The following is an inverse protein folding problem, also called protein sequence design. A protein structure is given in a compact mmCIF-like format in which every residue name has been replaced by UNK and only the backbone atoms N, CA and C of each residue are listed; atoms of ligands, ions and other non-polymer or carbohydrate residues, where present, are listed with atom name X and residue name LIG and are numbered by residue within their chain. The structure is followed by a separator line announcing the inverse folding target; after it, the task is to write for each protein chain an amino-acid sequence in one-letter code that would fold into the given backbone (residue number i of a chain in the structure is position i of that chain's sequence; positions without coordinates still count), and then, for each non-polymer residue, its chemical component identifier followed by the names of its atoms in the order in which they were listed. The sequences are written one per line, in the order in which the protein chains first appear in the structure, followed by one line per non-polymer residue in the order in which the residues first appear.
data_IF_088885614628
#
_entry.id   IF_088885614628
#
_cell.length_a   1.000
_cell.length_b   1.000
_cell.length_c   1.000
_cell.angle_alpha   90.00
_cell.angle_beta   90.00
_cell.angle_gamma   90.00
#
_symmetry.space_group_name_H-M   'P 1'
#
loop_
_entity.id
_entity.type
_entity.pdbx_description
1 polymer ?
#
# COMPACT_ATOMS: atom_id res chain seq x y z
N UNK A 1 8.19 0.93 57.13
CA UNK A 1 9.20 0.51 56.61
C UNK A 1 9.18 0.99 55.27
N UNK A 2 9.05 2.41 54.30
CA UNK A 2 9.25 2.79 52.90
C UNK A 2 10.38 2.57 52.26
N UNK A 3 10.62 1.81 51.81
CA UNK A 3 11.98 1.58 51.17
C UNK A 3 12.33 3.17 49.77
N UNK A 4 13.30 3.95 50.28
CA UNK A 4 13.44 5.32 49.34
C UNK A 4 13.78 4.74 48.08
N UNK A 5 13.28 5.43 47.45
CA UNK A 5 13.52 5.80 45.77
C UNK A 5 14.48 6.88 45.35
N UNK A 6 15.78 5.93 44.77
CA UNK A 6 16.93 6.74 44.50
C UNK A 6 16.14 8.01 43.28
N UNK A 7 16.55 8.98 43.99
CA UNK A 7 15.93 10.33 43.32
C UNK A 7 17.22 10.82 42.26
N UNK A 8 17.16 9.88 41.17
CA UNK A 8 18.48 10.38 40.15
C UNK A 8 18.29 11.90 39.15
N UNK A 9 17.21 12.28 39.13
CA UNK A 9 17.28 13.46 38.53
C UNK A 9 17.50 14.89 39.37
N UNK A 10 18.36 15.63 39.04
CA UNK A 10 18.21 16.59 39.75
C UNK A 10 18.59 17.20 38.08
N UNK A 11 17.70 18.20 37.79
CA UNK A 11 17.75 19.04 36.65
C UNK A 11 19.53 20.49 36.58
N UNK A 12 20.55 20.20 36.54
CA UNK A 12 21.26 20.89 36.54
C UNK A 12 21.64 21.51 34.87
N UNK A 13 20.88 22.75 34.58
CA UNK A 13 21.36 23.79 33.38
C UNK A 13 21.45 23.40 31.87
N UNK A 14 20.12 23.44 31.63
CA UNK A 14 19.75 23.36 30.10
C UNK A 14 21.07 24.20 28.95
N UNK A 15 21.65 23.64 28.60
CA UNK A 15 22.59 23.57 26.82
C UNK A 15 21.28 22.57 26.17
N UNK A 16 21.37 22.66 25.20
CA UNK A 16 20.91 21.60 24.38
C UNK A 16 21.54 20.36 24.26
N UNK A 17 21.08 19.62 25.08
CA UNK A 17 21.62 18.06 25.05
C UNK A 17 21.18 16.75 23.82
N UNK A 18 20.29 17.40 23.59
CA UNK A 18 19.89 16.68 22.11
C UNK A 18 18.57 15.55 22.58
N UNK A 19 18.13 14.83 21.99
CA UNK A 19 16.90 13.90 22.05
C UNK A 19 17.69 12.68 21.58
N UNK A 20 16.72 11.44 22.35
CA UNK A 20 16.65 10.43 22.15
C UNK A 20 15.61 10.07 21.88
N UNK A 21 15.41 9.53 21.10
CA UNK A 21 13.96 7.95 20.76
C UNK A 21 14.35 6.62 20.69
N UNK A 22 13.91 6.21 21.66
CA UNK A 22 13.93 4.81 21.77
C UNK A 22 12.34 3.54 21.53
N UNK A 23 12.30 2.64 20.89
CA UNK A 23 10.91 2.09 21.39
C UNK A 23 10.70 0.95 22.39
N UNK A 24 9.72 1.55 23.32
CA UNK A 24 9.28 0.73 24.46
C UNK A 24 8.16 -0.28 24.29
N UNK A 25 7.59 -0.27 23.43
CA UNK A 25 6.57 -0.65 23.13
C UNK A 25 5.64 -1.52 21.93
N UNK A 26 5.20 -2.40 21.56
CA UNK A 26 5.10 -3.13 20.48
C UNK A 26 3.45 -2.89 20.26
N UNK A 27 2.91 -2.58 18.85
CA UNK A 27 0.88 -3.02 18.83
C UNK A 27 0.99 -3.98 18.69
N UNK A 28 0.18 -4.97 19.20
CA UNK A 28 -0.94 -5.98 18.53
C UNK A 28 -2.15 -6.20 17.93
N UNK A 29 -2.83 -6.85 17.17
CA UNK A 29 -4.23 -6.69 16.91
C UNK A 29 -5.41 -7.51 17.29
N UNK A 30 -6.41 -7.40 17.32
CA UNK A 30 -7.05 -8.04 18.74
C UNK A 30 -6.89 -9.32 18.02
N UNK A 31 -6.78 -10.50 17.14
CA UNK A 31 -6.54 -11.52 17.19
C UNK A 31 -4.68 -12.03 17.44
N UNK A 32 -4.11 -10.83 18.33
CA UNK A 32 -2.86 -11.25 18.48
C UNK A 32 -1.32 -11.17 17.51
N UNK A 33 -1.76 -10.92 16.55
CA UNK A 33 -0.75 -10.67 15.62
C UNK A 33 -0.02 -9.58 15.51
N UNK A 34 1.19 -9.20 15.47
CA UNK A 34 1.96 -7.63 15.60
C UNK A 34 2.08 -7.68 13.76
N UNK A 35 1.88 -6.27 13.61
CA UNK A 35 1.93 -5.81 12.42
C UNK A 35 3.73 -5.36 11.59
N UNK A 36 4.47 -6.17 12.99
CA UNK A 36 5.52 -5.66 12.37
C UNK A 36 6.15 -6.58 11.54
N UNK A 37 7.29 -6.04 10.57
CA UNK A 37 7.75 -6.94 8.75
C UNK A 37 6.47 -7.00 7.87
N UNK A 38 5.12 -7.26 8.35
CA UNK A 38 3.91 -8.12 7.37
C UNK A 38 3.24 -7.14 7.25
N UNK A 39 3.15 -6.33 7.93
CA UNK A 39 1.50 -4.88 8.01
C UNK A 39 0.40 -5.41 8.00
N UNK A 40 -0.47 -5.07 6.90
CA UNK A 40 -2.03 -5.28 7.19
C UNK A 40 -2.04 -6.12 5.67
N UNK A 41 -2.22 -7.57 5.34
CA UNK A 41 -2.56 -7.92 3.93
C UNK A 41 -3.84 -7.63 3.71
N UNK A 42 -3.72 -7.25 2.45
CA UNK A 42 -4.75 -6.89 1.68
C UNK A 42 -5.73 -8.50 1.55
N UNK A 43 -6.81 -8.49 1.66
CA UNK A 43 -7.83 -9.39 0.94
C UNK A 43 -7.95 -9.63 0.00
N UNK A 44 -8.05 -8.89 -1.09
CA UNK A 44 -7.79 -8.50 -2.46
C UNK A 44 -6.30 -7.81 -2.72
N UNK A 45 -5.63 -8.47 -3.92
CA UNK A 45 -4.36 -7.78 -4.17
C UNK A 45 -4.34 -7.48 -5.40
N UNK A 46 -4.10 -6.32 -5.42
CA UNK A 46 -4.21 -5.45 -6.84
C UNK A 46 -2.60 -5.31 -6.99
N UNK A 47 -2.16 -5.88 -8.58
CA UNK A 47 -0.45 -5.50 -9.15
C UNK A 47 -0.49 -4.58 -9.05
N UNK A 48 0.92 -4.19 -8.57
CA UNK A 48 1.63 -2.97 -7.80
C UNK A 48 3.15 -3.29 -7.55
N UNK A 49 3.94 -2.15 -8.37
CA UNK A 49 5.27 -2.04 -8.52
C UNK A 49 5.75 -2.27 -7.06
N UNK A 50 5.35 -1.44 -6.26
CA UNK A 50 5.73 -1.17 -4.77
C UNK A 50 5.91 -2.71 -4.00
N UNK A 51 5.06 -3.59 -4.43
CA UNK A 51 5.08 -4.90 -3.52
C UNK A 51 6.28 -6.07 -3.51
N UNK A 52 7.28 -5.03 -4.71
CA UNK A 52 8.32 -5.35 -5.35
C UNK A 52 9.80 -5.08 -4.72
N UNK A 53 9.16 -3.58 -4.36
CA UNK A 53 10.71 -2.62 -4.00
C UNK A 53 11.30 -3.38 -2.46
N UNK A 54 11.99 -3.08 -2.36
CA UNK A 54 12.68 -3.23 -0.97
C UNK A 54 12.87 -2.37 0.09
N UNK A 55 11.37 -1.68 0.16
CA UNK A 55 11.28 -1.22 1.05
C UNK A 55 9.43 -0.99 1.97
N UNK A 56 10.29 -1.17 3.71
CA UNK A 56 9.62 -1.59 4.24
C UNK A 56 10.34 -1.75 5.91
N UNK A 57 9.07 -1.94 6.63
CA UNK A 57 9.83 -2.13 8.15
C UNK A 57 11.08 -3.65 8.29
N UNK A 58 10.23 -4.70 7.15
CA UNK A 58 10.99 -5.68 6.82
C UNK A 58 12.43 -5.51 6.37
N UNK A 59 13.24 -4.60 5.83
CA UNK A 59 14.36 -4.25 4.82
C UNK A 59 14.94 -3.62 5.78
N UNK A 60 14.31 -3.00 7.15
CA UNK A 60 15.78 -1.98 8.12
C UNK A 60 16.66 -3.19 8.48
N UNK A 61 17.70 -2.59 9.12
CA UNK A 61 18.61 -3.33 9.90
C UNK A 61 18.19 -2.74 11.23
N UNK A 62 18.14 -4.25 12.08
CA UNK A 62 17.86 -4.75 13.25
C UNK A 62 16.03 -4.59 13.78
N UNK A 63 15.41 -4.52 12.18
CA UNK A 63 13.68 -4.25 12.72
C UNK A 63 13.95 -5.73 13.42
N UNK A 64 12.66 -5.58 14.43
CA UNK A 64 11.99 -6.49 15.91
C UNK A 64 11.48 -7.64 14.84
N UNK A 65 11.70 -8.60 15.13
CA UNK A 65 10.90 -9.88 14.77
C UNK A 65 9.32 -9.73 14.60
N UNK A 66 8.29 -10.60 14.02
CA UNK A 66 7.15 -11.02 14.18
C UNK A 66 7.13 -11.44 15.13
N UNK A 67 6.00 -11.33 16.15
CA UNK A 67 5.66 -11.66 17.20
C UNK A 67 4.01 -12.18 17.12
N UNK A 68 3.57 -13.41 18.33
CA UNK A 68 1.95 -13.49 18.22
C UNK A 68 1.90 -13.31 19.75
N UNK A 69 0.76 -13.00 20.20
CA UNK A 69 0.59 -12.80 21.35
C UNK A 69 -1.00 -13.91 21.80
N UNK A 70 -1.11 -13.93 22.99
CA UNK A 70 -2.96 -14.46 23.30
C UNK A 70 -3.74 -13.31 22.39
N UNK A 71 -4.76 -13.94 22.03
CA UNK A 71 -5.95 -12.99 21.29
C UNK A 71 -6.61 -12.61 22.68
N UNK A 72 -7.45 -11.22 22.30
CA UNK A 72 -7.87 -10.91 23.00
C UNK A 72 -9.49 -11.45 23.07
N UNK A 73 -10.49 -11.26 24.15
CA UNK A 73 -12.05 -11.47 23.88
C UNK A 73 -12.62 -11.04 22.86
N UNK A 74 -13.10 -11.17 21.57
CA UNK A 74 -13.89 -10.22 20.61
C UNK A 74 -14.78 -11.23 20.28
N UNK A 75 -15.78 -10.60 20.09
CA UNK A 75 -17.25 -10.90 18.92
C UNK A 75 -16.65 -11.31 16.81
N UNK A 76 -16.67 -11.66 16.53
CA UNK A 76 -16.42 -11.59 14.61
C UNK A 76 -17.10 -11.19 13.81
N UNK A 77 -17.32 -10.32 13.77
CA UNK A 77 -18.02 -9.53 12.53
C UNK A 77 -18.37 -10.37 11.18
N UNK A 78 -19.67 -11.63 10.86
CA UNK A 78 -19.35 -12.34 10.01
C UNK A 78 -20.20 -11.72 8.48
N UNK A 79 -19.90 -10.70 8.43
CA UNK A 79 -20.22 -9.94 7.06
C UNK A 79 -19.50 -10.33 5.68
N UNK A 80 -17.92 -10.84 5.91
CA UNK A 80 -17.57 -11.31 4.87
C UNK A 80 -16.68 -12.82 5.30
N UNK A 81 -17.73 -13.34 4.76
CA UNK A 81 -17.57 -15.10 4.25
C UNK A 81 -16.45 -15.40 3.44
N UNK A 82 -15.59 -16.67 3.50
CA UNK A 82 -14.70 -16.65 2.64
C UNK A 82 -14.97 -16.76 1.41
N UNK A 83 -16.66 -17.39 1.38
CA UNK A 83 -17.27 -17.78 -0.19
C UNK A 83 -17.45 -15.87 -0.94
N UNK A 84 -17.63 -15.11 -0.34
CA UNK A 84 -17.66 -13.91 -0.43
C UNK A 84 -15.71 -13.18 -0.91
N UNK A 85 -15.29 -13.58 -0.31
CA UNK A 85 -13.69 -13.20 0.00
C UNK A 85 -12.80 -14.05 -1.89
N UNK A 86 -13.54 -15.26 -1.98
CA UNK A 86 -13.26 -16.01 -2.81
C UNK A 86 -13.95 -15.80 -3.70
N UNK A 87 -15.12 -15.26 -4.41
CA UNK A 87 -16.29 -14.62 -4.94
C UNK A 87 -15.06 -13.22 -5.50
N UNK A 88 -14.67 -12.07 -4.71
CA UNK A 88 -14.68 -10.94 -5.00
C UNK A 88 -13.41 -10.71 -5.83
N UNK A 89 -12.31 -11.76 -4.83
CA UNK A 89 -10.79 -12.25 -5.60
C UNK A 89 -11.12 -12.31 -7.00
N UNK A 90 -11.63 -13.45 -7.28
CA UNK A 90 -11.80 -13.98 -8.92
C UNK A 90 -12.36 -12.85 -9.78
N UNK A 91 -13.59 -12.18 -9.37
CA UNK A 91 -14.31 -11.15 -10.06
C UNK A 91 -12.83 -9.66 -10.12
N UNK A 92 -12.16 -9.66 -9.51
CA UNK A 92 -11.61 -8.73 -9.56
C UNK A 92 -10.32 -9.16 -10.16
N UNK A 93 -9.74 -10.46 -10.11
CA UNK A 93 -8.89 -10.94 -11.10
C UNK A 93 -9.17 -11.09 -12.72
N UNK A 94 -9.98 -10.47 -12.83
CA UNK A 94 -11.01 -10.81 -14.15
C UNK A 94 -11.24 -9.74 -14.57
N UNK A 95 -11.49 -8.76 -13.82
CA UNK A 95 -11.55 -7.42 -14.27
C UNK A 95 -9.92 -6.73 -14.64
N UNK A 96 -9.00 -7.20 -14.00
CA UNK A 96 -7.83 -6.69 -13.83
C UNK A 96 -6.99 -6.95 -15.14
N UNK A 97 -7.51 -8.78 -15.16
CA UNK A 97 -7.01 -9.34 -16.67
C UNK A 97 -7.21 -8.69 -17.54
N UNK A 98 -8.44 -8.12 -17.51
CA UNK A 98 -8.86 -7.07 -19.02
C UNK A 98 -8.58 -5.88 -19.34
N UNK A 99 -7.87 -5.29 -18.26
CA UNK A 99 -7.64 -3.76 -18.30
C UNK A 99 -6.60 -3.58 -18.83
N UNK A 100 -5.94 -2.71 -20.09
CA UNK A 100 -4.70 -2.34 -20.30
C UNK A 100 -4.09 -1.56 -19.43
N UNK A 101 -4.47 -0.84 -18.93
CA UNK A 101 -3.63 0.41 -17.51
C UNK A 101 -2.91 -0.70 -16.62
N UNK A 102 -3.69 -1.95 -16.04
CA UNK A 102 -3.52 -3.33 -15.73
C UNK A 102 -2.01 -3.97 -15.85
N UNK A 103 -2.24 -3.86 -17.50
CA UNK A 103 -1.46 -4.64 -18.04
C UNK A 103 0.06 -4.13 -17.94
N UNK A 104 -0.20 -2.61 -18.42
CA UNK A 104 0.93 -1.54 -18.37
C UNK A 104 1.94 -1.89 -16.97
N UNK A 105 1.26 -1.97 -16.04
CA UNK A 105 1.43 -2.06 -14.81
C UNK A 105 2.29 -3.66 -14.49
N UNK A 106 1.55 -4.08 -15.20
CA UNK A 106 2.33 -5.99 -14.94
C UNK A 106 3.61 -5.77 -16.07
N UNK A 107 3.75 -5.11 -16.88
CA UNK A 107 4.97 -4.95 -17.20
C UNK A 107 6.08 -4.43 -16.93
N UNK A 108 5.54 -3.10 -15.90
CA UNK A 108 6.47 -2.40 -15.23
C UNK A 108 7.31 -3.63 -14.34
N UNK A 109 6.39 -4.51 -13.43
CA UNK A 109 6.41 -5.15 -12.63
C UNK A 109 7.56 -5.66 -13.04
N UNK A 110 7.73 -6.86 -14.24
CA UNK A 110 8.40 -7.44 -14.70
C UNK A 110 9.25 -7.10 -15.23
N UNK A 111 9.65 -5.71 -16.33
CA UNK A 111 11.22 -4.87 -15.63
C UNK A 111 11.75 -4.90 -14.61
N UNK A 112 10.76 -4.34 -13.76
CA UNK A 112 11.48 -4.40 -12.52
C UNK A 112 12.42 -4.99 -12.06
N UNK A 113 11.70 -6.78 -12.35
CA UNK A 113 12.15 -7.87 -11.45
C UNK A 113 13.24 -8.27 -12.11
N UNK A 114 13.30 -8.05 -13.86
CA UNK A 114 14.29 -8.66 -14.65
C UNK A 114 15.42 -7.72 -13.90
N UNK A 115 15.33 -6.51 -14.02
CA UNK A 115 16.92 -5.84 -13.46
C UNK A 115 16.75 -5.80 -12.01
N UNK A 116 16.30 -6.27 -11.26
CA UNK A 116 16.67 -6.79 -9.79
C UNK A 116 17.62 -7.92 -9.60
N UNK A 117 17.21 -8.85 -10.76
CA UNK A 117 18.00 -9.78 -10.18
C UNK A 117 18.94 -9.99 -11.30
N UNK A 118 19.42 -9.20 -12.04
CA UNK A 118 20.22 -8.75 -13.43
C UNK A 118 21.50 -8.35 -12.16
N UNK A 119 22.39 -9.20 -12.76
CA UNK A 119 24.19 -9.58 -11.70
C UNK A 119 24.96 -8.75 -12.49
N UNK A 120 24.71 -7.89 -13.60
CA UNK A 120 25.74 -7.54 -14.70
C UNK A 120 24.96 -6.33 -15.12
N UNK A 121 26.04 -5.46 -15.72
CA UNK A 121 25.04 -4.08 -16.24
C UNK A 121 25.73 -4.01 -17.67
N UNK A 122 25.49 -3.76 -18.46
CA UNK A 122 26.37 -3.42 -19.94
C UNK A 122 27.16 -2.18 -19.74
N UNK A 123 28.17 -1.73 -20.57
CA UNK A 123 28.99 -0.65 -20.32
C UNK A 123 29.12 0.58 -21.53
N UNK A 124 28.13 -0.19 -22.49
CA UNK A 124 27.89 0.12 -23.59
C UNK A 124 26.72 1.33 -23.70
N UNK A 125 27.20 2.87 -24.18
CA UNK A 125 26.73 3.68 -23.84
C UNK A 125 24.92 3.38 -24.59
N UNK A 126 25.21 2.97 -26.16
CA UNK A 126 24.17 3.16 -26.63
C UNK A 126 22.87 2.35 -26.19
N UNK A 127 23.65 0.91 -25.65
CA UNK A 127 22.84 0.01 -24.56
C UNK A 127 22.28 0.59 -23.51
N UNK A 128 22.44 1.27 -22.75
CA UNK A 128 22.15 1.85 -21.54
C UNK A 128 21.27 3.24 -21.70
N UNK A 129 21.38 3.98 -23.15
CA UNK A 129 20.66 5.05 -23.12
C UNK A 129 19.36 4.44 -23.61
N UNK A 130 19.58 3.46 -24.59
CA UNK A 130 18.06 2.58 -24.77
C UNK A 130 17.38 2.07 -23.66
N UNK A 131 17.91 1.49 -22.49
CA UNK A 131 17.42 1.06 -21.64
C UNK A 131 16.65 2.06 -20.69
N UNK A 132 17.28 2.88 -20.24
CA UNK A 132 16.71 3.79 -19.64
C UNK A 132 15.63 4.94 -20.61
N UNK A 133 15.39 5.25 -21.60
CA UNK A 133 14.57 5.88 -22.55
C UNK A 133 12.93 4.61 -22.25
N UNK A 134 13.24 3.23 -22.54
CA UNK A 134 12.58 2.51 -22.46
C UNK A 134 11.50 2.52 -21.02
N UNK A 135 12.45 2.87 -20.14
CA UNK A 135 12.28 2.91 -18.98
C UNK A 135 11.51 3.87 -18.48
N UNK A 136 12.26 4.61 -18.70
CA UNK A 136 11.16 6.28 -18.12
C UNK A 136 10.08 6.37 -19.18
N UNK A 137 10.05 6.01 -20.35
CA UNK A 137 8.46 5.67 -21.25
C UNK A 137 7.46 4.91 -20.11
N UNK A 138 8.01 3.52 -20.06
CA UNK A 138 7.26 2.98 -18.97
C UNK A 138 6.25 3.49 -18.36
N UNK A 139 7.94 4.24 -17.54
CA UNK A 139 7.02 5.24 -15.77
C UNK A 139 6.11 6.33 -16.11
N UNK A 140 6.42 7.03 -17.27
CA UNK A 140 5.62 7.69 -17.46
C UNK A 140 4.17 7.63 -18.27
N UNK A 141 3.88 6.61 -18.66
CA UNK A 141 2.82 5.83 -19.22
C UNK A 141 1.88 5.49 -18.06
N UNK A 142 2.43 4.62 -17.13
CA UNK A 142 1.95 4.37 -15.67
C UNK A 142 1.04 5.75 -15.10
N UNK A 143 2.41 6.42 -15.04
CA UNK A 143 2.12 7.67 -14.06
C UNK A 143 0.97 9.02 -14.77
N UNK A 144 0.60 8.66 -16.11
CA UNK A 144 0.12 9.11 -16.86
C UNK A 144 -1.78 8.51 -16.70
N UNK A 145 -1.28 7.63 -16.89
CA UNK A 145 -2.70 6.37 -16.13
C UNK A 145 -3.29 6.22 -14.85
N UNK A 146 -2.34 6.71 -13.96
CA UNK A 146 -2.82 7.30 -12.75
C UNK A 146 -3.28 8.37 -11.89
N UNK A 147 -2.64 9.45 -13.33
CA UNK A 147 -3.03 10.71 -13.22
C UNK A 147 -5.13 10.90 -13.70
N UNK A 148 -5.47 11.48 -13.26
CA UNK A 148 -6.81 11.68 -12.98
C UNK A 148 -7.22 12.34 -14.53
N UNK A 149 -8.20 11.80 -15.51
CA UNK A 149 -8.79 12.33 -16.50
C UNK A 149 -8.90 13.32 -16.12
N UNK A 150 -8.74 14.64 -16.99
CA UNK A 150 -8.57 15.78 -17.38
C UNK A 150 -10.46 16.02 -17.91
N UNK A 151 -11.15 16.26 -16.82
CA UNK A 151 -12.61 16.52 -17.31
C UNK A 151 -12.00 17.91 -18.21
N UNK A 152 -12.78 18.10 -19.03
CA UNK A 152 -12.41 19.43 -20.12
C UNK A 152 -12.97 20.57 -19.57
N UNK A 153 -12.19 21.77 -19.70
CA UNK A 153 -11.59 22.74 -18.66
C UNK A 153 -12.66 23.54 -19.73
N UNK A 154 -13.75 23.40 -20.37
CA UNK A 154 -15.02 24.65 -20.70
C UNK A 154 -14.52 25.67 -19.99
N UNK A 155 -13.96 26.64 -20.38
CA UNK A 155 -14.16 28.28 -20.15
C UNK A 155 -13.84 28.73 -18.42
N UNK A 156 -12.83 29.02 -18.36
CA UNK A 156 -12.53 30.68 -18.06
C UNK A 156 -11.06 30.92 -17.42
N UNK A 157 -10.84 32.05 -18.12
CA UNK A 157 -9.56 32.47 -17.79
C UNK A 157 -8.73 32.42 -16.25
N UNK A 158 -7.76 32.30 -16.34
CA UNK A 158 -6.29 33.30 -15.46
C UNK A 158 -6.66 32.79 -13.76
N UNK A 159 -5.35 32.57 -13.66
CA UNK A 159 -5.05 32.17 -11.95
C UNK A 159 -5.65 30.78 -11.25
N UNK A 160 -5.51 29.85 -10.93
CA UNK A 160 -5.49 28.81 -10.03
C UNK A 160 -4.78 27.63 -10.23
N UNK A 161 -3.55 27.73 -9.70
CA UNK A 161 -2.96 26.76 -9.13
C UNK A 161 -3.65 25.17 -8.49
N UNK A 162 -3.79 24.70 -8.50
CA UNK A 162 -3.25 22.88 -8.68
C UNK A 162 -4.45 22.49 -7.61
N UNK A 163 -6.29 22.92 -7.46
CA UNK A 163 -7.10 22.43 -6.83
C UNK A 163 -7.54 21.06 -7.37
N UNK A 164 -7.15 20.50 -9.05
CA UNK A 164 -7.12 18.68 -9.25
C UNK A 164 -6.50 18.13 -8.19
N UNK A 165 -5.44 18.17 -7.86
CA UNK A 165 -4.44 17.25 -6.81
C UNK A 165 -4.79 17.18 -5.13
N UNK A 166 -5.48 18.20 -5.28
CA UNK A 166 -6.36 18.15 -3.59
C UNK A 166 -7.53 17.48 -3.61
N UNK A 167 -7.84 16.33 -4.80
CA UNK A 167 -9.34 15.73 -4.28
C UNK A 167 -8.66 14.56 -3.54
N UNK A 168 -9.30 14.20 -2.20
CA UNK A 168 -9.69 12.74 -1.44
C UNK A 168 -9.45 11.95 -2.25
N UNK A 169 -10.14 12.10 -2.75
CA UNK A 169 -10.00 10.36 -3.82
C UNK A 169 -10.02 10.98 -5.14
N UNK A 170 -8.23 10.96 -5.91
CA UNK A 170 -8.23 11.18 -7.62
C UNK A 170 -8.74 9.95 -8.15
N UNK A 171 -9.73 9.81 -9.09
CA UNK A 171 -10.17 8.98 -9.91
C UNK A 171 -9.17 8.31 -10.46
N UNK A 172 -9.12 7.07 -10.87
CA UNK A 172 -8.01 6.57 -11.40
C UNK A 172 -8.20 4.94 -11.81
N UNK A 173 -7.30 3.64 -12.33
CA UNK A 173 -8.09 2.37 -12.80
C UNK A 173 -7.75 1.74 -11.24
N UNK A 174 -7.13 2.47 -10.25
CA UNK A 174 -7.11 1.45 -9.02
C UNK A 174 -8.16 1.88 -7.74
N UNK A 175 -8.43 3.07 -8.15
CA UNK A 175 -9.63 4.00 -7.40
C UNK A 175 -11.13 3.09 -8.04
N UNK A 176 -10.81 3.43 -9.07
CA UNK A 176 -11.80 2.18 -10.26
C UNK A 176 -12.26 0.96 -9.67
N UNK A 177 -11.21 -0.12 -9.74
CA UNK A 177 -11.42 -1.55 -9.40
C UNK A 177 -11.63 -1.45 -8.18
N UNK A 178 -11.22 -0.50 -6.91
CA UNK A 178 -11.61 -0.50 -5.36
C UNK A 178 -13.21 -0.24 -5.65
N UNK A 179 -13.81 0.59 -6.22
CA UNK A 179 -15.19 1.17 -6.61
C UNK A 179 -15.82 -0.40 -7.11
N UNK A 180 -15.59 -0.62 -7.76
CA UNK A 180 -16.23 -2.42 -8.61
C UNK A 180 -15.87 -2.96 -7.76
N UNK A 181 -14.65 -3.60 -7.06
CA UNK A 181 -15.01 -4.40 -5.23
C UNK A 181 -15.89 -4.03 -4.30
N UNK A 182 -15.64 -2.71 -4.37
CA UNK A 182 -17.28 -2.28 -3.16
C UNK A 182 -18.64 -2.45 -3.46
N UNK A 183 -18.90 -2.36 -5.15
CA UNK A 183 -20.13 -2.52 -4.95
C UNK A 183 -20.32 -4.20 -5.23
N UNK A 184 -19.42 -5.38 -5.52
CA UNK A 184 -19.57 -6.60 -6.16
C UNK A 184 -19.71 -6.76 -4.40
N UNK A 185 -18.57 -6.29 -3.25
CA UNK A 185 -19.14 -6.79 -2.03
C UNK A 185 -20.89 -6.22 -1.03
N UNK A 186 -21.35 -5.15 -2.09
CA UNK A 186 -22.87 -4.71 -1.74
C UNK A 186 -23.52 -5.73 -1.87
N UNK A 187 -23.54 -6.25 -3.24
CA UNK A 187 -24.42 -7.17 -4.17
C UNK A 187 -24.18 -8.60 -3.29
N UNK A 188 -23.07 -9.27 -2.89
CA UNK A 188 -23.04 -10.35 -2.19
C UNK A 188 -23.67 -10.26 -0.68
N UNK A 189 -23.68 -8.99 -0.04
CA UNK A 189 -24.47 -8.64 1.13
C UNK A 189 -25.72 -8.88 0.79
N UNK A 190 -26.29 -8.07 -0.31
CA UNK A 190 -27.77 -7.98 -0.68
C UNK A 190 -28.24 -9.53 -0.79
N UNK A 191 -27.74 -10.55 -1.56
CA UNK A 191 -27.70 -11.50 -1.69
C UNK A 191 -28.11 -12.55 -0.29
N UNK A 192 -27.01 -12.42 0.30
CA UNK A 192 -27.09 -12.99 1.97
C UNK A 192 -28.29 -12.85 2.79
N UNK A 193 -28.69 -11.87 2.67
CA UNK A 193 -29.70 -10.91 3.42
C UNK A 193 -30.89 -11.59 2.29
N UNK A 194 -31.14 -11.32 1.24
CA UNK A 194 -32.56 -12.49 0.38
C UNK A 194 -31.87 -13.95 0.91
N UNK A 195 -31.39 -14.55 1.22
CA UNK A 195 -31.24 -15.74 1.44
C UNK A 195 -31.66 -15.95 2.71
N UNK A 196 -31.61 -15.58 3.61
CA UNK A 196 -32.08 -15.63 4.86
C UNK A 196 -33.28 -15.28 5.45
N UNK A 197 -34.26 -14.55 4.37
CA UNK A 197 -35.40 -14.57 4.67
C UNK A 197 -36.69 -15.13 3.82
#
# INVERSE_FOLDING_TARGET
EPREMLNIFRPSNSADQGSLKLTISQFYRVNGDSTQNRGVQSDIVLPSVFDHLDVGEMYLDNALPFEHIPEADYVRDRRVTDEIRTALRKSSADRVSHNEDFAKVQEAIRRYLERKNRKTVSLNEEVLRKEREQSEELSESVDESLSPPSIDRESDSADSDNKEKDKIFAQNFYTDEVLDITLDYVDALNQMKTVQR
#
